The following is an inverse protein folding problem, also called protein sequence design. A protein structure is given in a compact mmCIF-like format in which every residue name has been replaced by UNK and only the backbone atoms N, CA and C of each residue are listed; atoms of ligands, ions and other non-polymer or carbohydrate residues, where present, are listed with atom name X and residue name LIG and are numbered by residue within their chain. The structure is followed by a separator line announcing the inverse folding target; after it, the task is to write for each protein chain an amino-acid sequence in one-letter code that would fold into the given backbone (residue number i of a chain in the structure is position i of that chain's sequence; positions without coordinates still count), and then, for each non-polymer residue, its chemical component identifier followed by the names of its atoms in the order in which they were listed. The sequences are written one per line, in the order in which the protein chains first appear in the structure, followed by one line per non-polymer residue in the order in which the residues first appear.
data_IF_681279285637
#
_entry.id   IF_681279285637
#
_cell.length_a   1.000
_cell.length_b   1.000
_cell.length_c   1.000
_cell.angle_alpha   90.00
_cell.angle_beta   90.00
_cell.angle_gamma   90.00
#
_symmetry.space_group_name_H-M   'P 1'
#
loop_
_entity.id
_entity.type
_entity.pdbx_description
1 polymer ?
#
# COMPACT_ATOMS: atom_id res chain seq x y z
N UNK A 1 -23.27 6.48 -0.01
CA UNK A 1 -22.89 6.61 -0.96
C UNK A 1 -21.40 5.61 -0.80
N UNK A 2 -20.66 4.45 -0.30
CA UNK A 2 -19.64 3.79 -0.49
C UNK A 2 -18.76 4.31 -1.74
N UNK A 3 -18.03 5.39 -2.05
CA UNK A 3 -17.41 5.77 -3.13
C UNK A 3 -16.52 4.06 -3.05
N UNK A 4 -16.80 3.19 -4.14
CA UNK A 4 -15.74 1.92 -4.01
C UNK A 4 -14.26 3.01 -5.23
N UNK A 5 -12.94 2.81 -4.32
CA UNK A 5 -12.18 2.98 -4.48
C UNK A 5 -11.14 2.48 -5.54
N UNK A 6 -10.97 2.97 -6.60
CA UNK A 6 -10.56 2.03 -8.02
C UNK A 6 -9.35 2.17 -7.47
N UNK A 7 -8.27 1.35 -6.94
CA UNK A 7 -6.24 1.44 -6.48
C UNK A 7 -6.17 0.66 -7.60
N UNK A 8 -4.88 1.42 -8.53
CA UNK A 8 -4.09 0.44 -9.35
C UNK A 8 -3.38 -0.41 -8.53
N UNK A 9 -2.58 -1.86 -8.57
CA UNK A 9 -1.94 -2.47 -8.16
C UNK A 9 -1.26 -3.23 -8.85
N UNK A 10 0.19 -3.26 -8.77
CA UNK A 10 0.79 -4.15 -10.08
C UNK A 10 1.29 -5.49 -9.11
N UNK A 11 0.79 -6.37 -9.62
CA UNK A 11 0.93 -7.78 -9.26
C UNK A 11 1.71 -8.90 -10.12
N UNK A 12 2.48 -9.41 -9.75
CA UNK A 12 3.15 -10.61 -10.91
C UNK A 12 2.45 -11.55 -10.83
N UNK A 13 2.54 -12.24 -12.09
CA UNK A 13 1.48 -13.45 -12.44
C UNK A 13 2.75 -14.23 -13.67
N UNK A 14 2.82 -15.79 -13.43
CA UNK A 14 3.02 -16.42 -14.37
C UNK A 14 2.68 -16.11 -15.46
N UNK A 15 3.56 -16.35 -16.90
CA UNK A 15 3.13 -16.09 -18.08
C UNK A 15 1.70 -16.87 -18.79
N UNK A 16 1.84 -18.04 -18.33
CA UNK A 16 1.10 -19.02 -18.30
C UNK A 16 -0.31 -18.84 -18.05
N UNK A 17 -0.66 -18.58 -17.03
CA UNK A 17 -1.74 -17.78 -16.01
C UNK A 17 -2.04 -16.41 -16.48
N UNK A 18 -1.33 -15.75 -17.04
CA UNK A 18 -1.63 -14.07 -17.51
C UNK A 18 -2.91 -14.48 -18.85
N UNK A 19 -1.68 -15.30 -19.32
CA UNK A 19 -2.54 -15.75 -21.03
C UNK A 19 -3.34 -16.09 -20.88
N UNK A 20 -3.99 -17.41 -19.73
CA UNK A 20 -5.28 -17.63 -19.49
C UNK A 20 -6.62 -16.40 -18.91
N UNK A 21 -5.95 -15.89 -18.11
CA UNK A 21 -7.04 -14.80 -17.94
C UNK A 21 -7.06 -13.64 -18.70
N UNK A 22 -6.39 -13.04 -19.69
CA UNK A 22 -6.25 -12.22 -20.91
C UNK A 22 -7.41 -12.95 -21.65
N UNK A 23 -6.79 -14.97 -22.18
CA UNK A 23 -8.17 -15.29 -23.03
C UNK A 23 -9.87 -15.22 -22.57
N UNK A 24 -9.68 -15.30 -20.96
CA UNK A 24 -11.05 -15.12 -20.18
C UNK A 24 -11.79 -13.60 -20.21
N UNK A 25 -10.78 -13.15 -20.32
CA UNK A 25 -11.08 -11.62 -20.41
C UNK A 25 -11.77 -11.10 -21.93
N UNK A 26 -10.67 -11.46 -22.92
CA UNK A 26 -11.74 -11.69 -24.37
C UNK A 26 -13.15 -12.32 -24.40
N UNK A 27 -12.82 -13.27 -23.90
CA UNK A 27 -14.30 -14.30 -23.89
C UNK A 27 -15.61 -13.62 -23.45
N UNK A 28 -15.38 -13.21 -22.49
CA UNK A 28 -16.46 -12.35 -21.71
C UNK A 28 -16.77 -10.82 -21.82
N UNK A 29 -15.97 -10.45 -22.90
CA UNK A 29 -15.93 -8.86 -23.30
C UNK A 29 -15.56 -8.09 -21.65
N UNK A 30 -15.06 -8.39 -21.04
CA UNK A 30 -14.14 -8.16 -19.50
C UNK A 30 -13.26 -7.63 -19.52
N UNK A 31 -12.95 -6.52 -18.41
CA UNK A 31 -11.26 -6.06 -18.03
C UNK A 31 -10.80 -7.29 -17.19
N UNK A 32 -9.53 -7.31 -17.60
CA UNK A 32 -8.63 -8.48 -16.43
C UNK A 32 -8.93 -8.02 -15.32
N UNK A 33 -8.56 -6.92 -14.70
CA UNK A 33 -9.20 -6.56 -13.03
C UNK A 33 -10.14 -7.16 -12.93
N UNK A 34 -11.59 -7.56 -13.57
CA UNK A 34 -12.83 -7.65 -12.94
C UNK A 34 -12.77 -9.36 -13.13
N UNK A 35 -12.16 -10.09 -14.18
CA UNK A 35 -11.63 -11.11 -13.87
C UNK A 35 -10.89 -12.03 -12.55
N UNK A 36 -9.87 -10.96 -12.30
CA UNK A 36 -9.51 -11.22 -11.33
C UNK A 36 -10.09 -11.39 -9.97
N UNK A 37 -10.90 -9.98 -9.82
CA UNK A 37 -11.88 -9.61 -8.84
C UNK A 37 -13.29 -10.90 -8.25
N UNK A 38 -13.24 -11.45 -9.87
CA UNK A 38 -14.33 -12.35 -9.99
C UNK A 38 -13.67 -13.77 -9.54
N UNK A 39 -12.60 -14.22 -10.04
CA UNK A 39 -11.79 -15.25 -9.24
C UNK A 39 -11.49 -15.45 -7.71
N UNK A 40 -11.20 -14.38 -7.37
CA UNK A 40 -11.42 -13.82 -5.78
C UNK A 40 -12.68 -14.11 -4.86
N UNK A 41 -13.93 -13.70 -5.94
CA UNK A 41 -15.04 -13.81 -5.04
C UNK A 41 -15.68 -15.28 -4.50
N UNK A 42 -15.12 -16.17 -5.94
CA UNK A 42 -15.13 -17.62 -6.03
C UNK A 42 -14.27 -18.46 -4.86
N UNK A 43 -12.71 -17.68 -5.17
CA UNK A 43 -11.99 -18.64 -4.25
C UNK A 43 -11.94 -18.15 -2.81
N UNK A 44 -12.67 -16.60 -1.99
CA UNK A 44 -12.43 -16.54 -1.04
C UNK A 44 -12.99 -17.47 0.30
N UNK A 45 -13.91 -18.12 -0.12
CA UNK A 45 -14.28 -19.18 0.91
C UNK A 45 -13.25 -20.17 1.24
N UNK A 46 -12.65 -20.94 0.04
CA UNK A 46 -11.98 -21.81 0.23
C UNK A 46 -10.48 -21.01 0.60
N UNK A 47 -10.30 -19.70 0.18
CA UNK A 47 -8.57 -19.89 0.24
C UNK A 47 -8.77 -19.19 2.59
N UNK A 48 -10.13 -19.18 3.06
CA UNK A 48 -10.02 -18.69 4.04
C UNK A 48 -10.48 -19.91 4.58
N UNK A 49 -10.56 -21.40 4.48
CA UNK A 49 -10.57 -22.34 4.86
C UNK A 49 -9.23 -22.97 5.28
N UNK A 50 -8.28 -22.43 4.46
CA UNK A 50 -6.71 -23.05 4.92
C UNK A 50 -6.41 -22.54 5.79
N UNK A 51 -5.67 -23.52 6.40
CA UNK A 51 -5.30 -23.04 8.01
C UNK A 51 -3.88 -21.82 7.59
N UNK A 52 -4.06 -21.05 8.21
CA UNK A 52 -2.98 -19.65 8.42
C UNK A 52 -1.38 -20.22 8.04
N UNK A 53 -0.63 -20.02 7.86
CA UNK A 53 0.63 -20.57 7.23
C UNK A 53 1.78 -20.66 8.26
N UNK A 54 0.98 -19.25 9.00
CA UNK A 54 1.98 -18.94 10.21
C UNK A 54 1.81 -19.86 11.81
N UNK A 55 0.65 -20.72 11.49
CA UNK A 55 0.25 -21.55 12.95
C UNK A 55 0.90 -22.58 13.19
N UNK A 56 2.03 -22.99 11.99
CA UNK A 56 2.95 -23.92 11.91
C UNK A 56 4.18 -23.93 12.55
N UNK A 57 4.58 -21.84 12.63
CA UNK A 57 5.75 -21.43 12.44
C UNK A 57 5.67 -20.64 14.16
N UNK A 58 4.61 -20.46 14.68
CA UNK A 58 4.63 -20.17 16.07
C UNK A 58 5.00 -19.90 16.90
N UNK A 59 6.34 -20.26 16.54
CA UNK A 59 6.83 -20.47 18.50
C UNK A 59 7.09 -18.88 19.02
N UNK A 60 6.02 -18.75 20.10
CA UNK A 60 6.14 -17.01 20.25
C UNK A 60 7.47 -16.08 20.34
N UNK A 61 7.70 -15.07 19.58
CA UNK A 61 9.06 -14.08 19.93
C UNK A 61 8.58 -13.81 21.54
N UNK A 62 9.75 -14.12 22.03
CA UNK A 62 10.24 -13.38 23.62
C UNK A 62 9.21 -11.88 23.61
N UNK A 63 9.17 -11.63 24.88
CA UNK A 63 8.34 -10.64 25.07
C UNK A 63 9.76 -9.29 24.85
N UNK A 64 9.18 -8.56 23.97
CA UNK A 64 10.29 -7.35 23.67
C UNK A 64 9.80 -6.79 24.82
N UNK A 65 10.80 -5.80 25.80
CA UNK A 65 10.42 -5.18 26.73
C UNK A 65 9.73 -4.12 26.50
N UNK A 66 9.06 -3.19 26.51
CA UNK A 66 8.28 -2.33 26.21
C UNK A 66 9.02 -0.84 26.05
N UNK A 67 8.87 0.02 24.96
CA UNK A 67 9.76 1.22 25.32
C UNK A 67 9.19 1.99 26.08
N UNK A 68 9.66 2.30 27.45
CA UNK A 68 9.25 2.97 28.54
C UNK A 68 9.23 4.44 28.32
N UNK A 69 7.75 5.00 27.75
CA UNK A 69 7.30 6.36 27.70
C UNK A 69 7.91 7.16 28.51
N UNK A 70 8.76 7.70 28.57
CA UNK A 70 9.33 8.71 29.20
C UNK A 70 8.88 9.55 28.46
N UNK A 71 7.78 10.28 29.01
CA UNK A 71 7.24 11.77 28.57
C UNK A 71 7.48 13.02 29.53
N UNK A 72 7.26 14.21 29.52
CA UNK A 72 7.85 15.46 29.26
C UNK A 72 8.25 16.28 30.61
N UNK A 73 8.92 16.66 30.71
CA UNK A 73 9.01 18.18 31.46
C UNK A 73 10.28 18.85 31.56
N UNK A 74 9.89 19.93 31.61
CA UNK A 74 11.16 21.69 32.29
C UNK A 74 11.95 21.81 30.46
N UNK A 75 11.19 23.15 29.91
CA UNK A 75 10.74 24.16 30.39
C UNK A 75 12.39 25.10 30.10
N UNK A 76 12.35 26.13 29.36
CA UNK A 76 12.79 27.51 29.05
C UNK A 76 12.88 27.79 27.93
N UNK A 77 12.58 29.47 27.96
CA UNK A 77 11.54 30.10 27.04
C UNK A 77 11.90 31.10 25.72
N UNK A 78 10.80 31.19 24.90
CA UNK A 78 10.92 32.40 23.92
C UNK A 78 11.76 33.56 23.53
N UNK A 79 11.97 34.09 22.24
CA UNK A 79 11.49 34.50 21.19
C UNK A 79 12.06 35.18 20.06
N UNK A 80 11.48 34.85 19.51
CA UNK A 80 12.84 35.68 17.87
C UNK A 80 13.59 36.90 17.72
N UNK A 81 14.07 36.97 16.24
CA UNK A 81 13.56 37.18 15.41
C UNK A 81 14.19 37.11 13.92
N UNK A 82 13.43 37.55 12.93
CA UNK A 82 13.37 38.03 11.78
C UNK A 82 14.15 37.21 10.57
N UNK A 83 14.19 37.26 9.24
CA UNK A 83 14.22 37.51 8.00
C UNK A 83 15.44 38.16 7.48
N UNK A 84 16.03 37.19 6.66
CA UNK A 84 17.04 37.71 5.23
C UNK A 84 16.67 37.09 4.11
N UNK A 85 15.17 37.15 3.30
CA UNK A 85 15.88 37.71 2.48
C UNK A 85 16.75 37.16 1.18
N UNK A 86 15.86 35.74 0.40
CA UNK A 86 16.70 35.39 -0.49
C UNK A 86 16.29 36.53 -1.75
N UNK A 87 17.89 36.73 -2.16
CA UNK A 87 17.66 37.27 -3.75
C UNK A 87 18.46 36.80 -4.76
N UNK A 88 17.84 36.61 -6.05
CA UNK A 88 17.85 36.13 -7.49
C UNK A 88 18.91 35.82 -8.31
N UNK A 89 18.86 35.01 -9.34
CA UNK A 89 19.02 34.84 -10.92
C UNK A 89 19.04 33.65 -10.98
N UNK A 90 18.99 33.70 -12.68
CA UNK A 90 18.48 34.54 -13.34
C UNK A 90 17.56 33.74 -14.55
N UNK A 91 16.44 34.16 -14.98
CA UNK A 91 15.17 33.57 -15.88
C UNK A 91 15.80 33.94 -17.31
N UNK A 92 16.02 33.25 -18.37
CA UNK A 92 16.28 32.98 -19.31
C UNK A 92 15.26 33.05 -20.57
N UNK A 93 15.92 33.78 -21.39
CA UNK A 93 14.70 35.16 -22.44
C UNK A 93 14.72 34.22 -23.70
N UNK A 94 13.62 33.34 -23.75
CA UNK A 94 13.19 32.98 -25.31
C UNK A 94 12.20 33.76 -26.15
N UNK A 95 12.52 34.30 -27.06
CA UNK A 95 11.53 34.59 -27.65
C UNK A 95 10.37 35.74 -27.55
#
# INVERSE_FOLDING_TARGET
MATTDHRKQSLYFPEDMLEEIQREATRQDRSLSWIVQQAWKVARAEIRRMPSVNDVLSSPPPPRPAPVVASPAAAAPATPPSMVAAAPNPDEPKS
#
